data_IF_923293915245
#
_entry.id   IF_923293915245
#
_cell.length_a   1.000
_cell.length_b   1.000
_cell.length_c   1.000
_cell.angle_alpha   90.00
_cell.angle_beta   90.00
_cell.angle_gamma   90.00
#
_symmetry.space_group_name_H-M   'P 1'
#
loop_
_entity.id
_entity.type
_entity.pdbx_description
1 polymer ?
#
# COMPACT_ATOMS: atom_id res chain seq x y z
N UNK A 1 -1.88 2.54 13.00
CA UNK A 1 -1.78 2.01 12.16
C UNK A 1 -1.05 0.22 12.82
N UNK A 2 0.37 1.11 12.93
CA UNK A 2 1.14 -0.29 13.87
C UNK A 2 0.76 -0.91 15.16
N UNK A 3 0.09 -0.21 16.17
CA UNK A 3 -0.54 -1.10 17.18
C UNK A 3 -1.63 -2.04 16.15
N UNK A 4 -2.27 -1.62 15.50
CA UNK A 4 -3.51 -2.40 15.12
C UNK A 4 -2.88 -3.62 14.06
N UNK A 5 -2.14 -3.39 13.22
CA UNK A 5 -0.90 -4.78 12.91
C UNK A 5 -0.49 -5.39 14.01
N UNK A 6 0.33 -5.08 14.82
CA UNK A 6 1.05 -5.86 15.93
C UNK A 6 -0.19 -6.63 16.97
N UNK A 7 -1.74 -5.90 16.77
CA UNK A 7 -2.58 -6.87 17.64
C UNK A 7 -3.28 -7.61 16.97
N UNK A 8 -3.29 -7.68 15.69
CA UNK A 8 -4.59 -8.64 15.10
C UNK A 8 -3.78 -9.31 13.75
N UNK A 9 -2.43 -9.72 14.31
CA UNK A 9 -1.31 -10.63 13.22
C UNK A 9 -1.80 -10.09 12.10
N UNK A 10 -1.84 -8.75 10.95
CA UNK A 10 -1.37 -8.87 9.86
C UNK A 10 -0.50 -8.40 9.35
N UNK A 11 -0.10 -9.23 8.43
CA UNK A 11 1.64 -9.04 7.72
C UNK A 11 1.69 -7.25 6.68
N UNK A 12 0.37 -6.95 6.68
CA UNK A 12 0.65 -5.66 5.88
C UNK A 12 -0.76 -4.80 6.83
N UNK A 13 -0.48 -3.66 6.87
CA UNK A 13 -1.36 -2.39 7.04
C UNK A 13 -1.81 -1.13 6.38
N UNK A 14 -2.54 -1.09 5.77
CA UNK A 14 -2.60 0.13 4.40
C UNK A 14 -3.49 0.90 4.82
N UNK A 15 -3.31 2.18 5.00
CA UNK A 15 -4.16 3.63 5.81
C UNK A 15 -4.33 4.52 4.05
N UNK A 16 -5.39 4.43 3.82
CA UNK A 16 -5.59 5.33 2.52
C UNK A 16 -6.36 6.43 3.23
N UNK A 17 -5.71 7.90 2.57
CA UNK A 17 -6.06 9.03 2.91
C UNK A 17 -6.53 10.15 1.36
N UNK A 18 -8.17 10.35 1.33
CA UNK A 18 -7.95 10.57 -0.19
C UNK A 18 -8.47 11.96 -0.03
N UNK A 19 -8.05 13.03 -0.57
CA UNK A 19 -8.70 14.21 -0.91
C UNK A 19 -9.50 14.20 -2.23
N UNK A 20 -10.48 15.03 -1.41
CA UNK A 20 -11.68 14.60 -2.44
C UNK A 20 -12.04 15.95 -3.37
N UNK A 21 -10.78 17.10 -3.00
CA UNK A 21 -11.06 18.19 -3.91
C UNK A 21 -9.92 18.37 -4.94
N UNK A 22 -8.81 17.33 -4.57
CA UNK A 22 -7.68 17.33 -5.28
C UNK A 22 -7.76 16.06 -5.96
N UNK A 23 -8.66 15.10 -6.21
CA UNK A 23 -8.69 14.17 -6.32
C UNK A 23 -7.60 12.84 -6.55
N UNK A 24 -6.83 12.74 -5.23
CA UNK A 24 -5.78 12.39 -4.80
C UNK A 24 -5.83 11.85 -3.88
N UNK A 25 -4.55 10.65 -3.74
CA UNK A 25 -5.08 9.53 -2.68
C UNK A 25 -3.48 9.77 -1.79
N UNK A 26 -3.15 9.51 -1.12
CA UNK A 26 -1.85 9.25 0.26
C UNK A 26 -2.07 8.02 0.78
N UNK A 27 -1.07 7.28 0.82
CA UNK A 27 -1.40 5.70 0.92
C UNK A 27 -0.33 5.30 2.14
N UNK A 28 -0.80 5.53 3.37
CA UNK A 28 -0.16 5.13 4.29
C UNK A 28 0.55 3.65 4.36
N UNK A 29 1.30 3.22 4.92
CA UNK A 29 1.70 1.37 4.78
C UNK A 29 2.60 1.33 6.03
N UNK A 30 2.72 0.28 7.10
CA UNK A 30 3.50 0.19 8.08
C UNK A 30 3.87 -1.45 8.04
N UNK A 31 5.38 -1.36 7.95
CA UNK A 31 5.91 -2.73 7.98
C UNK A 31 6.71 -3.26 6.81
N UNK A 32 6.67 -4.48 6.67
CA UNK A 32 8.27 -5.37 5.57
C UNK A 32 7.48 -5.07 4.30
N UNK A 33 6.62 -3.90 4.39
CA UNK A 33 5.82 -3.39 3.04
C UNK A 33 6.16 -2.25 2.40
N UNK A 34 7.44 -1.68 2.08
CA UNK A 34 7.94 -1.20 1.90
C UNK A 34 8.51 -1.20 0.17
N UNK A 35 8.81 -2.33 -0.61
CA UNK A 35 9.28 -3.23 -1.59
C UNK A 35 7.74 -3.49 -1.99
N UNK A 36 6.71 -4.24 -1.40
CA UNK A 36 5.21 -4.48 -2.09
C UNK A 36 4.83 -3.29 -2.30
N UNK A 37 5.03 -2.28 -1.67
CA UNK A 37 4.10 -0.68 -2.21
C UNK A 37 5.08 -0.21 -3.15
N UNK A 38 6.06 -0.15 -3.04
CA UNK A 38 6.95 0.00 -4.56
C UNK A 38 6.66 -0.69 -5.76
N UNK A 39 6.75 -2.26 -5.37
CA UNK A 39 6.31 -2.65 -6.80
C UNK A 39 5.49 -2.94 -7.32
N UNK A 40 4.01 -2.85 -6.18
CA UNK A 40 2.75 -2.51 -7.03
C UNK A 40 2.73 -1.08 -7.59
N UNK A 41 3.49 0.13 -6.88
CA UNK A 41 2.52 0.86 -7.71
C UNK A 41 3.56 1.81 -8.29
N UNK A 42 4.82 1.24 -8.74
CA UNK A 42 6.41 1.74 -9.23
C UNK A 42 6.64 3.19 -8.69
N UNK A 43 6.31 3.94 -7.71
CA UNK A 43 6.60 5.02 -7.07
C UNK A 43 7.77 4.62 -5.74
N UNK A 44 8.63 5.57 -5.55
CA UNK A 44 9.49 5.80 -4.71
C UNK A 44 8.60 6.30 -3.39
N UNK A 45 8.87 5.44 -2.53
CA UNK A 45 7.83 5.45 -1.07
C UNK A 45 8.81 6.27 -0.13
N UNK A 46 8.67 7.87 0.27
CA UNK A 46 9.28 8.85 0.95
C UNK A 46 8.53 8.48 2.41
N UNK A 47 9.15 8.31 3.92
CA UNK A 47 8.48 8.32 5.12
C UNK A 47 7.04 7.00 5.25
N UNK A 48 7.35 5.91 4.40
CA UNK A 48 6.03 5.09 4.64
C UNK A 48 4.85 5.59 3.93
N UNK A 49 5.04 6.16 3.11
CA UNK A 49 4.07 7.10 2.31
C UNK A 49 3.90 7.34 1.22
N UNK A 50 2.86 6.95 -0.14
CA UNK A 50 3.11 7.11 -1.09
C UNK A 50 2.41 7.82 -2.04
N UNK A 51 2.16 9.10 -2.95
CA UNK A 51 1.61 9.57 -3.40
C UNK A 51 0.78 8.95 -4.56
N UNK A 52 -0.50 9.19 -4.85
CA UNK A 52 -1.56 8.61 -5.91
C UNK A 52 -2.13 9.67 -6.47
N UNK A 53 -1.92 10.65 -7.32
CA UNK A 53 -2.79 11.47 -8.25
C UNK A 53 -3.71 10.29 -8.96
N UNK A 54 -4.91 11.37 -8.94
CA UNK A 54 -5.95 10.52 -10.05
C UNK A 54 -6.19 9.07 -9.37
N UNK A 55 -6.19 8.52 -8.16
CA UNK A 55 -6.65 7.85 -7.56
C UNK A 55 -8.05 7.89 -6.68
N UNK A 56 -9.27 7.65 -7.28
CA UNK A 56 -10.24 7.71 -6.41
C UNK A 56 -10.73 6.24 -5.86
N UNK A 57 -10.41 5.09 -6.79
CA UNK A 57 -11.09 3.61 -6.15
C UNK A 57 -10.50 2.98 -5.81
N UNK A 58 -10.69 2.19 -4.53
CA UNK A 58 -10.08 1.43 -3.42
C UNK A 58 -10.10 -0.04 -4.52
N UNK A 59 -11.19 -0.66 -4.75
CA UNK A 59 -11.43 -1.88 -5.11
C UNK A 59 -10.76 -2.05 -6.49
N UNK A 60 -10.61 -1.26 -7.05
CA UNK A 60 -9.99 -1.45 -8.89
C UNK A 60 -8.66 -0.93 -8.97
N UNK A 61 -8.02 -0.34 -8.40
CA UNK A 61 -6.70 0.56 -8.36
C UNK A 61 -5.98 0.39 -7.35
N UNK A 62 -6.04 -0.24 -5.78
CA UNK A 62 -5.08 -0.38 -5.08
C UNK A 62 -5.11 -1.96 -4.72
N UNK A 63 -6.36 -2.60 -4.33
CA UNK A 63 -6.16 -4.03 -4.14
C UNK A 63 -5.70 -4.79 -4.99
N UNK A 64 -5.55 -4.65 -6.44
CA UNK A 64 -4.94 -5.72 -7.69
C UNK A 64 -3.51 -5.45 -7.68
N UNK A 65 -2.93 -4.24 -7.43
CA UNK A 65 -1.53 -4.19 -7.58
C UNK A 65 -0.77 -4.76 -6.21
N UNK A 66 -1.66 -4.37 -5.29
CA UNK A 66 -0.91 -4.83 -4.06
C UNK A 66 -1.33 -6.11 -3.83
N UNK A 67 -1.79 -6.95 -4.38
CA UNK A 67 -2.15 -8.23 -4.14
C UNK A 67 -1.26 -9.27 -5.02
N UNK A 68 -0.84 -8.64 -6.47
CA UNK A 68 -0.04 -8.77 -7.15
C UNK A 68 1.66 -8.95 -7.21
N UNK A 69 1.51 -7.80 -6.42
CA UNK A 69 3.20 -7.68 -5.47
C UNK A 69 3.74 -8.36 -4.39
N UNK A 70 2.46 -8.69 -3.51
CA UNK A 70 2.65 -9.71 -2.14
C UNK A 70 2.76 -11.32 -2.79
N UNK A 71 2.03 -11.60 -3.98
CA UNK A 71 2.07 -13.28 -3.88
C UNK A 71 3.94 -12.99 -5.13
N UNK A 72 3.87 -12.31 -5.98
CA UNK A 72 5.93 -11.99 -6.67
C UNK A 72 6.85 -11.58 -5.30
N UNK A 73 6.83 -11.23 -4.47
CA UNK A 73 7.65 -11.40 -3.06
C UNK A 73 7.46 -12.17 -2.62
N UNK A 74 6.06 -13.71 -2.23
CA UNK A 74 5.98 -14.56 -1.22
C UNK A 74 6.69 -15.69 -2.83
N UNK A 75 7.04 -15.86 -3.81
CA UNK A 75 7.30 -16.52 -4.61
C UNK A 75 9.27 -16.49 -4.22
N UNK A 76 9.97 -15.21 -4.34
CA UNK A 76 11.54 -15.00 -4.16
C UNK A 76 11.57 -15.83 -3.14
N UNK A 77 10.56 -16.35 -1.74
CA UNK A 77 11.42 -16.19 -0.72
C UNK A 77 11.04 -18.35 -0.97
N UNK A 78 10.89 -18.94 -1.86
CA UNK A 78 11.07 -20.32 -1.89
C UNK A 78 12.54 -20.69 -3.09
#
# INVERSE_FOLDING_TARGET
VEKMRATAGYEVSLLKVTNIFEESTHLLFHGNTADIVRKAFGKITENHEVYLPNIMSRKNQIAPPVLAALKEIRKDSR
#
